data_IF_575177144019
#
_entry.id   IF_575177144019
#
_cell.length_a   1.000
_cell.length_b   1.000
_cell.length_c   1.000
_cell.angle_alpha   90.00
_cell.angle_beta   90.00
_cell.angle_gamma   90.00
#
_symmetry.space_group_name_H-M   'P 1'
#
loop_
_entity.id
_entity.type
_entity.pdbx_description
1 polymer ?
#
# COMPACT_ATOMS: atom_id res chain seq x y z
N UNK A 1 1.23 -22.71 13.11
CA UNK A 1 2.29 -22.70 11.51
C UNK A 1 1.92 -21.09 11.45
N UNK A 2 3.01 -20.89 11.23
CA UNK A 2 3.31 -19.43 10.87
C UNK A 2 2.59 -19.30 9.61
N UNK A 3 1.16 -18.37 9.52
CA UNK A 3 0.62 -17.83 7.83
C UNK A 3 1.68 -17.28 6.87
N UNK A 4 1.56 -18.60 5.91
CA UNK A 4 2.42 -18.23 4.58
C UNK A 4 2.45 -17.11 4.39
N UNK A 5 3.43 -16.35 3.91
CA UNK A 5 3.29 -14.78 3.71
C UNK A 5 3.04 -14.82 2.60
N UNK A 6 1.34 -13.96 1.55
CA UNK A 6 1.60 -14.11 0.11
C UNK A 6 0.28 -12.43 -0.24
N UNK A 7 1.29 -12.60 -1.25
CA UNK A 7 0.62 -11.27 -2.17
C UNK A 7 -0.45 -11.40 -3.18
N UNK A 8 -1.31 -11.21 -3.44
CA UNK A 8 -2.48 -11.04 -4.39
C UNK A 8 -2.77 -9.63 -4.73
N UNK A 9 -2.40 -9.60 -5.83
CA UNK A 9 -2.39 -7.82 -7.08
C UNK A 9 -3.78 -8.25 -8.15
N UNK A 10 -4.25 -7.81 -7.87
CA UNK A 10 -5.90 -7.14 -8.80
C UNK A 10 -5.67 -5.96 -9.22
N UNK A 11 -6.11 -5.48 -10.68
CA UNK A 11 -6.38 -4.50 -11.17
C UNK A 11 -7.77 -3.94 -11.80
N UNK A 12 -8.28 -2.85 -11.38
CA UNK A 12 -9.98 -2.42 -12.01
C UNK A 12 -9.35 -1.08 -12.55
N UNK A 13 -9.76 -0.45 -13.62
CA UNK A 13 -9.81 0.12 -14.16
C UNK A 13 -8.59 1.51 -14.24
N UNK A 14 -7.33 1.23 -14.39
CA UNK A 14 -6.27 1.65 -13.74
C UNK A 14 -5.92 2.19 -12.28
N UNK A 15 -6.51 1.02 -11.59
CA UNK A 15 -6.24 1.64 -9.55
C UNK A 15 -5.54 -0.06 -9.86
N UNK A 16 -4.79 -0.49 -9.25
CA UNK A 16 -4.17 -1.53 -8.50
C UNK A 16 -4.64 -1.97 -7.03
N UNK A 17 -4.76 -3.10 -6.64
CA UNK A 17 -5.01 -3.97 -5.11
C UNK A 17 -4.40 -4.88 -5.27
N UNK A 18 -3.66 -4.25 -3.91
CA UNK A 18 -2.21 -5.50 -3.44
C UNK A 18 -2.53 -5.89 -2.21
N UNK A 19 -3.13 -6.64 -1.81
CA UNK A 19 -3.30 -7.52 -0.70
C UNK A 19 -1.98 -8.20 -0.15
N UNK A 20 -1.60 -7.92 1.61
CA UNK A 20 -0.57 -8.57 1.61
C UNK A 20 -1.17 -9.23 2.59
N UNK A 21 -0.81 -10.62 3.25
CA UNK A 21 -1.21 -11.38 3.65
C UNK A 21 0.23 -11.72 4.52
N UNK A 22 -0.19 -12.19 6.28
CA UNK A 22 1.24 -12.79 6.86
C UNK A 22 1.98 -11.73 7.58
N UNK A 23 3.68 -11.23 7.26
CA UNK A 23 3.93 -11.11 8.07
C UNK A 23 4.88 -9.96 6.42
N UNK A 24 5.20 -8.76 7.02
CA UNK A 24 6.07 -8.01 6.14
C UNK A 24 7.47 -7.72 6.46
N UNK A 25 8.41 -8.24 6.75
CA UNK A 25 9.59 -8.22 7.14
C UNK A 25 10.87 -8.39 6.06
N UNK A 26 12.10 -8.40 6.50
CA UNK A 26 13.21 -8.40 5.76
C UNK A 26 13.28 -9.12 4.77
N UNK A 27 12.71 -10.03 4.98
CA UNK A 27 12.80 -11.52 4.22
C UNK A 27 11.23 -11.39 2.99
N UNK A 28 10.46 -10.92 3.25
CA UNK A 28 9.08 -10.52 2.41
C UNK A 28 9.04 -9.19 1.66
N UNK A 29 9.58 -7.88 2.36
CA UNK A 29 9.82 -6.46 2.10
C UNK A 29 10.22 -6.57 0.22
N UNK A 30 11.34 -7.66 0.41
CA UNK A 30 11.94 -7.39 -1.44
C UNK A 30 10.07 -7.87 -2.58
N UNK A 31 9.55 -9.21 -1.91
CA UNK A 31 8.72 -9.41 -2.88
C UNK A 31 7.24 -8.31 -2.85
N UNK A 32 7.09 -7.75 -1.93
CA UNK A 32 6.37 -6.64 -2.07
C UNK A 32 6.43 -5.44 -2.72
N UNK A 33 8.03 -4.84 -2.77
CA UNK A 33 8.65 -4.02 -3.47
C UNK A 33 8.79 -4.62 -4.97
N UNK A 34 8.73 -5.57 -4.94
CA UNK A 34 8.69 -6.25 -6.75
C UNK A 34 7.36 -6.13 -7.14
N UNK A 35 6.35 -6.20 -6.23
CA UNK A 35 4.85 -5.93 -6.22
C UNK A 35 4.65 -4.88 -6.97
N UNK A 36 5.11 -3.84 -6.28
CA UNK A 36 4.79 -2.25 -6.00
C UNK A 36 5.26 -1.80 -7.71
N UNK A 37 6.55 -2.60 -7.79
CA UNK A 37 7.39 -1.76 -9.02
C UNK A 37 6.85 -2.29 -10.31
N UNK A 38 6.01 -3.56 -10.11
CA UNK A 38 5.72 -4.05 -11.15
C UNK A 38 4.66 -3.15 -11.32
N UNK A 39 3.42 -2.73 -10.95
CA UNK A 39 2.42 -2.28 -11.23
C UNK A 39 2.79 -0.75 -11.44
N UNK A 40 3.86 -0.34 -11.03
CA UNK A 40 4.79 1.28 -11.39
C UNK A 40 5.06 1.07 -13.14
N UNK A 41 5.82 -0.11 -13.43
CA UNK A 41 6.38 -0.27 -14.67
C UNK A 41 5.49 -0.63 -15.57
N UNK A 42 4.30 -1.02 -15.66
CA UNK A 42 3.06 -0.97 -16.53
C UNK A 42 2.01 -0.02 -15.83
N UNK A 43 2.46 1.39 -15.46
CA UNK A 43 1.77 2.28 -15.80
C UNK A 43 0.49 2.91 -14.70
N UNK A 44 0.54 1.66 -13.42
CA UNK A 44 -0.43 1.77 -13.29
C UNK A 44 0.20 2.86 -11.56
N UNK A 45 -0.34 4.00 -11.41
CA UNK A 45 0.32 4.65 -10.51
C UNK A 45 -0.82 5.36 -9.31
N UNK A 46 -1.82 4.70 -9.58
CA UNK A 46 -3.35 4.62 -8.67
C UNK A 46 -3.03 3.06 -7.58
N UNK A 47 -2.05 2.83 -6.36
CA UNK A 47 -2.33 1.82 -5.89
C UNK A 47 -2.79 1.81 -4.14
N UNK A 48 -3.68 0.57 -4.50
CA UNK A 48 -4.32 0.49 -2.73
C UNK A 48 -3.48 -0.18 -2.63
N UNK A 49 -3.06 -0.69 -0.95
CA UNK A 49 -2.27 -1.50 -0.36
C UNK A 49 -3.21 -1.89 0.37
N UNK A 50 -3.73 -3.36 0.62
CA UNK A 50 -4.58 -4.05 1.62
C UNK A 50 -4.13 -4.63 2.55
N UNK A 51 -4.29 -4.43 3.71
CA UNK A 51 -3.24 -4.87 5.01
C UNK A 51 -4.26 -5.18 6.02
N UNK A 52 -5.34 -5.62 5.46
CA UNK A 52 -6.75 -6.26 5.94
C UNK A 52 -6.37 -7.63 7.49
N UNK A 53 -5.42 -8.84 6.43
CA UNK A 53 -4.76 -10.16 6.46
C UNK A 53 -3.03 -9.88 7.22
N UNK A 54 -2.88 -8.43 6.95
CA UNK A 54 -1.47 -7.73 7.41
C UNK A 54 -1.24 -8.27 9.30
N UNK A 55 -0.29 -9.24 9.70
CA UNK A 55 -0.57 -9.36 11.03
C UNK A 55 0.92 -8.97 11.85
N UNK A 56 1.95 -8.19 11.01
CA UNK A 56 2.88 -7.62 11.40
C UNK A 56 3.55 -6.82 10.38
N UNK A 57 4.29 -5.92 10.68
CA UNK A 57 5.80 -5.27 9.62
C UNK A 57 6.30 -5.01 10.80
N UNK A 58 7.60 -4.57 9.86
CA UNK A 58 9.28 -4.57 10.64
C UNK A 58 9.72 -3.27 9.73
N UNK A 59 10.55 -2.71 10.06
CA UNK A 59 11.29 -1.24 9.54
C UNK A 59 11.55 -1.86 8.23
N UNK A 60 12.05 -2.92 7.78
CA UNK A 60 12.37 -3.58 6.39
C UNK A 60 10.72 -2.80 5.38
N UNK A 61 10.00 -3.42 5.90
CA UNK A 61 8.44 -3.19 5.07
C UNK A 61 7.74 -1.69 4.81
N UNK A 62 8.48 -0.98 6.08
CA UNK A 62 8.15 0.35 6.38
C UNK A 62 9.20 1.38 5.34
N UNK A 63 9.97 0.60 5.03
CA UNK A 63 11.19 1.58 4.34
C UNK A 63 10.23 1.02 2.84
N UNK A 64 9.89 0.24 2.29
CA UNK A 64 9.77 0.03 1.36
C UNK A 64 8.11 0.76 0.49
N UNK A 65 8.01 0.96 1.63
CA UNK A 65 6.40 1.85 1.72
C UNK A 65 6.80 3.43 1.26
N UNK A 66 8.06 3.97 2.21
CA UNK A 66 8.59 5.18 2.21
C UNK A 66 9.43 5.58 0.90
N UNK A 67 9.90 4.44 0.12
CA UNK A 67 10.80 4.62 -1.06
C UNK A 67 9.80 4.64 -1.99
N UNK A 68 8.32 3.89 -2.13
CA UNK A 68 7.96 4.07 -3.73
C UNK A 68 6.58 4.93 -2.91
N UNK A 69 6.29 5.96 -2.21
CA UNK A 69 5.39 7.11 -1.99
C UNK A 69 5.85 8.19 -3.15
N UNK A 70 6.90 8.25 -2.57
CA UNK A 70 7.23 9.58 -3.58
C UNK A 70 7.33 9.03 -4.89
N UNK A 71 8.35 8.08 -5.36
CA UNK A 71 8.01 7.75 -7.01
C UNK A 71 6.86 7.55 -7.43
N UNK A 72 6.02 7.16 -6.97
CA UNK A 72 4.40 7.02 -7.39
C UNK A 72 3.92 8.21 -7.43
N UNK A 73 4.45 9.16 -7.01
CA UNK A 73 3.68 11.06 -6.46
C UNK A 73 3.79 11.75 -7.89
N UNK A 74 5.74 10.86 -7.59
CA UNK A 74 6.46 12.09 -9.19
C UNK A 74 5.59 11.87 -10.44
N UNK A 75 4.99 10.12 -10.80
CA UNK A 75 4.50 9.97 -11.57
C UNK A 75 3.24 10.44 -11.59
N UNK A 76 2.24 11.32 -11.14
CA UNK A 76 1.33 11.76 -10.72
C UNK A 76 0.09 11.12 -10.57
N UNK A 77 0.31 9.74 -9.67
CA UNK A 77 -0.10 8.88 -8.85
C UNK A 77 -0.40 9.01 -7.27
N UNK A 78 -0.57 8.03 -6.52
CA UNK A 78 -0.54 8.05 -4.78
C UNK A 78 -0.75 6.54 -5.00
N UNK A 79 -0.25 6.61 -3.31
CA UNK A 79 -0.81 5.11 -2.77
C UNK A 79 -1.77 5.33 -1.48
N UNK A 80 -2.55 4.24 -1.17
CA UNK A 80 -3.39 4.57 -0.24
C UNK A 80 -3.26 3.15 0.51
N UNK A 81 -3.68 3.15 1.86
CA UNK A 81 -3.03 1.99 2.99
C UNK A 81 -4.69 1.83 3.22
N UNK A 82 -5.40 0.59 3.45
CA UNK A 82 -6.20 0.08 3.91
C UNK A 82 -6.08 -1.14 4.64
N UNK A 83 -7.41 -1.22 5.76
CA UNK A 83 -7.81 -2.68 6.66
C UNK A 83 -6.44 -2.84 7.03
N UNK A 84 -5.75 -1.71 7.83
CA UNK A 84 -4.83 -1.73 8.78
C UNK A 84 -5.41 -2.47 10.20
N UNK A 85 -4.51 -3.51 10.69
CA UNK A 85 -4.82 -4.58 11.68
C UNK A 85 -4.51 -3.35 12.81
N UNK A 86 -5.14 -2.90 13.99
CA UNK A 86 -4.91 -2.32 14.86
C UNK A 86 -3.15 -2.45 15.68
N UNK A 87 -2.40 -3.80 15.45
CA UNK A 87 -1.19 -3.78 16.16
C UNK A 87 -0.50 -3.04 14.64
N UNK A 88 -0.78 -3.26 13.58
CA UNK A 88 -0.45 -2.46 12.22
C UNK A 88 -0.12 -0.99 12.92
N UNK A 89 -1.93 -0.71 12.34
CA UNK A 89 -1.97 0.87 12.63
C UNK A 89 -1.17 1.64 13.49
N UNK A 90 -1.01 1.00 15.15
CA UNK A 90 0.02 1.81 16.25
C UNK A 90 1.16 1.75 15.69
N UNK A 91 2.01 0.89 15.10
CA UNK A 91 3.17 1.15 14.28
C UNK A 91 2.92 2.29 13.30
N UNK A 92 1.88 2.37 12.40
CA UNK A 92 2.18 3.43 11.38
C UNK A 92 1.97 4.56 12.05
N UNK A 93 1.13 4.87 12.97
CA UNK A 93 0.61 5.91 14.03
C UNK A 93 1.99 6.60 14.68
N UNK A 94 2.56 5.55 15.25
CA UNK A 94 4.05 5.95 15.98
C UNK A 94 4.84 6.77 15.54
N UNK A 95 5.46 6.26 13.94
CA UNK A 95 6.12 6.83 13.15
C UNK A 95 5.50 7.53 11.60
N UNK A 96 4.22 8.34 12.43
CA UNK A 96 3.64 9.18 11.92
C UNK A 96 3.08 9.26 10.31
N UNK A 97 3.14 8.09 9.32
CA UNK A 97 3.08 7.39 8.27
C UNK A 97 1.57 7.88 7.96
N UNK A 98 0.71 8.07 8.62
CA UNK A 98 -0.69 9.11 8.92
C UNK A 98 -0.52 10.20 7.95
N UNK A 99 0.63 11.33 8.24
CA UNK A 99 0.52 12.31 7.60
C UNK A 99 1.12 12.38 6.21
N UNK A 100 1.77 10.83 5.66
CA UNK A 100 2.39 10.40 4.34
C UNK A 100 0.99 9.78 3.47
N UNK A 101 0.77 8.63 3.77
CA UNK A 101 -0.65 8.15 3.34
C UNK A 101 -1.83 8.59 3.57
N UNK A 102 -2.83 8.58 2.67
CA UNK A 102 -4.17 8.28 2.87
C UNK A 102 -4.36 6.74 3.66
N UNK A 103 -4.72 6.48 5.19
CA UNK A 103 -4.78 5.35 5.69
C UNK A 103 -6.54 5.50 5.82
N UNK A 104 -7.09 4.79 4.63
CA UNK A 104 -8.39 4.33 4.54
C UNK A 104 -8.98 2.62 5.55
N UNK A 105 -9.99 2.72 5.99
CA UNK A 105 -10.42 1.67 6.86
C UNK A 105 -10.81 0.16 5.64
N UNK A 106 -11.17 0.47 4.84
CA UNK A 106 -10.98 -0.97 3.28
C UNK A 106 -10.76 -0.39 2.43
N UNK A 107 -10.93 -1.29 1.26
CA UNK A 107 -10.73 -1.40 -0.36
C UNK A 107 -11.64 -0.27 -0.59
N UNK A 108 -12.92 -0.46 -0.43
CA UNK A 108 -13.81 0.44 -0.86
C UNK A 108 -13.66 1.53 -0.62
N UNK A 109 -13.22 2.36 0.74
CA UNK A 109 -13.56 3.86 0.79
C UNK A 109 -11.98 4.19 0.03
N UNK A 110 -10.99 3.42 0.21
CA UNK A 110 -9.78 3.36 -0.73
C UNK A 110 -10.02 4.00 -2.26
N UNK A 111 -10.68 3.34 -2.82
CA UNK A 111 -11.82 3.28 -4.41
C UNK A 111 -11.81 4.60 -4.63
N UNK A 112 -13.14 4.76 -3.37
CA UNK A 112 -14.07 5.54 -3.55
C UNK A 112 -13.09 6.94 -3.36
N UNK A 113 -12.15 7.00 -2.69
CA UNK A 113 -10.62 8.47 -2.75
C UNK A 113 -10.02 8.57 -3.69
N UNK A 114 -9.64 7.76 -4.34
CA UNK A 114 -9.12 7.51 -5.86
C UNK A 114 -10.28 8.43 -6.64
N UNK A 115 -11.24 8.00 -6.74
CA UNK A 115 -12.37 8.32 -7.39
C UNK A 115 -12.71 9.64 -7.51
N UNK A 116 -12.95 10.91 -6.17
CA UNK A 116 -13.31 11.60 -5.62
C UNK A 116 -11.76 12.24 -5.45
N UNK A 117 -10.67 12.29 -6.03
CA UNK A 117 -9.67 12.82 -6.30
C UNK A 117 -9.75 13.73 -7.28
N UNK A 118 -9.78 14.58 -7.53
CA UNK A 118 -10.56 15.59 -8.74
C UNK A 118 -9.31 15.48 -9.32
N UNK A 119 -9.08 15.50 -10.70
CA UNK A 119 -7.88 16.11 -11.33
C UNK A 119 -7.85 17.55 -11.38
N UNK A 120 -6.92 18.15 -10.06
CA UNK A 120 -6.47 19.64 -10.77
C UNK A 120 -6.19 19.71 -11.87
N UNK A 121 -6.85 20.63 -12.31
CA UNK A 121 -6.85 21.72 -13.12
C UNK A 121 -6.25 22.60 -12.75
N UNK A 122 -5.28 22.71 -13.40
CA UNK A 122 -4.59 23.99 -12.61
C UNK A 122 -3.48 24.18 -14.01
#
# INVERSE_FOLDING_TARGET
MPNPFALHTSTNEGLSVISVEGFLDAHTAPEFESAIQSEIDAGRTRIIVDCEKLTYISSAGLGVFMGFIEEVREQGGDIKICGLTPKVRQVFEMLGFESVYDLCPDVNDAVQRFAQTPTREG
#
